data_IF_566817743109
#
_entry.id   IF_566817743109
#
_cell.length_a   1.000
_cell.length_b   1.000
_cell.length_c   1.000
_cell.angle_alpha   90.00
_cell.angle_beta   90.00
_cell.angle_gamma   90.00
#
_symmetry.space_group_name_H-M   'P 1'
#
loop_
_entity.id
_entity.type
_entity.pdbx_description
1 polymer ?
#
# COMPACT_ATOMS: atom_id res chain seq x y z
N UNK A 1 0.50 -24.63 -62.82
CA UNK A 1 -0.73 -23.57 -62.03
C UNK A 1 -0.83 -24.44 -60.32
N UNK A 2 -0.84 -25.97 -60.45
CA UNK A 2 -0.58 -26.31 -59.42
C UNK A 2 0.36 -26.31 -57.65
N UNK A 3 1.39 -26.31 -58.60
CA UNK A 3 2.93 -26.45 -57.78
C UNK A 3 3.02 -24.68 -57.40
N UNK A 4 2.38 -24.17 -57.87
CA UNK A 4 2.87 -22.37 -57.03
C UNK A 4 1.65 -22.09 -56.48
N UNK A 5 0.86 -22.56 -56.30
CA UNK A 5 -0.33 -22.58 -55.34
C UNK A 5 0.11 -23.83 -53.49
N UNK A 6 0.85 -24.58 -53.70
CA UNK A 6 1.35 -25.41 -52.58
C UNK A 6 2.41 -24.53 -51.90
N UNK A 7 3.09 -23.52 -52.84
CA UNK A 7 4.41 -23.01 -51.73
C UNK A 7 3.91 -21.70 -51.19
N UNK A 8 2.86 -21.54 -51.78
CA UNK A 8 1.67 -20.26 -50.67
C UNK A 8 1.33 -20.51 -49.46
N UNK A 9 0.68 -21.80 -49.34
CA UNK A 9 0.25 -22.46 -48.03
C UNK A 9 1.37 -22.69 -47.13
N UNK A 10 2.44 -22.70 -47.44
CA UNK A 10 3.99 -23.46 -46.76
C UNK A 10 4.29 -21.87 -46.05
N UNK A 11 3.92 -20.46 -47.08
CA UNK A 11 4.63 -19.14 -46.33
C UNK A 11 3.45 -18.81 -45.52
N UNK A 12 2.34 -19.09 -45.31
CA UNK A 12 1.27 -18.79 -44.29
C UNK A 12 1.49 -19.53 -42.95
N UNK A 13 1.83 -20.45 -42.65
CA UNK A 13 2.39 -21.30 -41.53
C UNK A 13 3.38 -20.61 -40.80
N UNK A 14 4.32 -19.67 -41.77
CA UNK A 14 5.75 -19.38 -40.49
C UNK A 14 5.46 -17.78 -40.33
N UNK A 15 4.19 -17.31 -40.33
CA UNK A 15 3.83 -16.43 -39.24
C UNK A 15 3.00 -16.43 -37.84
N UNK A 16 3.34 -17.37 -37.16
CA UNK A 16 2.99 -17.51 -36.29
C UNK A 16 3.85 -16.57 -35.08
N UNK A 17 3.28 -15.04 -35.35
CA UNK A 17 3.99 -13.94 -34.34
C UNK A 17 3.21 -14.44 -33.10
N UNK A 18 4.14 -14.90 -32.17
CA UNK A 18 3.45 -15.36 -30.90
C UNK A 18 3.37 -13.47 -30.42
N UNK A 19 2.40 -12.83 -30.35
CA UNK A 19 1.99 -11.86 -29.72
C UNK A 19 1.78 -12.56 -28.18
N UNK A 20 2.74 -12.14 -27.64
CA UNK A 20 2.40 -12.35 -25.81
C UNK A 20 1.88 -11.41 -25.86
N UNK A 21 0.41 -11.52 -25.35
CA UNK A 21 -0.13 -10.34 -24.70
C UNK A 21 0.35 -9.78 -23.34
N UNK A 22 1.06 -9.00 -23.28
CA UNK A 22 1.59 -8.74 -21.92
C UNK A 22 0.97 -7.65 -21.12
N UNK A 23 -1.08 -8.05 -20.94
CA UNK A 23 -1.71 -8.20 -19.91
C UNK A 23 -1.21 -9.25 -19.50
N UNK A 24 -1.97 -9.16 -18.12
CA UNK A 24 -1.84 -10.48 -17.39
C UNK A 24 -3.25 -10.57 -16.78
N UNK A 25 -4.02 -12.01 -16.89
CA UNK A 25 -4.67 -12.15 -16.45
C UNK A 25 -4.79 -12.46 -14.93
N UNK A 26 -5.89 -12.34 -14.43
CA UNK A 26 -6.12 -12.68 -12.89
C UNK A 26 -5.89 -13.45 -12.07
N UNK A 27 -6.09 -14.92 -13.09
CA UNK A 27 -5.37 -16.09 -12.70
C UNK A 27 -3.88 -16.32 -12.87
N UNK A 28 -3.40 -15.25 -13.88
CA UNK A 28 -1.83 -15.31 -13.60
C UNK A 28 -0.99 -14.51 -12.34
N UNK A 29 -2.32 -13.59 -12.35
CA UNK A 29 -1.80 -12.45 -10.81
C UNK A 29 -1.98 -13.13 -9.83
N UNK A 30 -2.83 -14.05 -9.31
CA UNK A 30 -2.91 -14.49 -8.48
C UNK A 30 -1.89 -15.94 -8.18
N UNK A 31 -1.90 -16.66 -9.19
CA UNK A 31 -0.22 -17.29 -9.13
C UNK A 31 0.71 -16.75 -8.82
N UNK A 32 1.11 -15.49 -9.41
CA UNK A 32 1.95 -14.59 -9.14
C UNK A 32 2.11 -14.59 -7.29
N UNK A 33 0.73 -13.55 -7.02
CA UNK A 33 1.54 -13.44 -5.51
C UNK A 33 1.46 -14.41 -4.97
N UNK A 34 0.94 -16.12 -5.00
CA UNK A 34 0.69 -17.18 -3.86
C UNK A 34 2.41 -17.39 -3.89
N UNK A 35 2.93 -17.63 -5.36
CA UNK A 35 4.55 -17.91 -5.73
C UNK A 35 5.25 -16.77 -4.49
N UNK A 36 4.82 -15.52 -4.97
CA UNK A 36 5.46 -14.48 -4.09
C UNK A 36 5.35 -15.08 -2.32
N UNK A 37 3.94 -14.96 -1.89
CA UNK A 37 3.80 -15.07 -0.78
C UNK A 37 4.11 -16.37 0.04
N UNK A 38 4.29 -17.84 -0.60
CA UNK A 38 4.63 -18.95 -0.25
C UNK A 38 6.21 -18.92 0.10
N UNK A 39 7.04 -18.46 -1.23
CA UNK A 39 8.55 -18.09 -0.86
C UNK A 39 9.16 -17.69 0.06
N UNK A 40 8.15 -16.38 0.83
CA UNK A 40 8.70 -16.06 1.40
C UNK A 40 8.37 -16.08 2.93
N UNK A 41 6.86 -16.56 3.32
CA UNK A 41 6.78 -17.34 4.83
C UNK A 41 6.65 -18.81 4.63
N UNK A 42 7.18 -19.35 3.69
CA UNK A 42 7.17 -20.77 3.65
C UNK A 42 6.07 -21.68 3.82
N UNK A 43 5.06 -20.93 3.52
CA UNK A 43 3.48 -21.35 3.95
C UNK A 43 2.99 -21.81 2.07
N UNK A 44 3.06 -23.05 2.17
CA UNK A 44 2.37 -23.83 0.72
C UNK A 44 1.04 -23.79 0.33
N UNK A 45 0.54 -23.45 -0.51
CA UNK A 45 -0.80 -23.16 -0.98
C UNK A 45 -1.31 -22.24 -0.18
N UNK A 46 -1.36 -21.07 -0.31
CA UNK A 46 -1.38 -20.13 0.54
C UNK A 46 -3.08 -19.58 0.23
N UNK A 47 -4.19 -19.81 1.09
CA UNK A 47 -5.37 -19.26 0.60
C UNK A 47 -5.32 -17.62 0.94
N UNK A 48 -6.52 -16.85 -0.44
CA UNK A 48 -6.55 -15.73 -0.56
C UNK A 48 -7.89 -15.70 0.47
N UNK A 49 -7.84 -14.54 1.38
CA UNK A 49 -9.20 -14.34 2.19
C UNK A 49 -10.05 -13.29 1.14
N UNK A 50 -9.46 -12.07 0.19
CA UNK A 50 -10.49 -11.47 -0.19
C UNK A 50 -8.99 -10.62 -1.26
N UNK A 51 -9.89 -10.10 -2.15
CA UNK A 51 -8.80 -9.15 -3.40
C UNK A 51 -9.72 -7.37 -3.60
N UNK A 52 -8.83 -7.10 -3.70
CA UNK A 52 -9.12 -5.59 -4.20
C UNK A 52 -8.51 -5.01 -5.29
N UNK A 53 -9.02 -4.25 -6.73
CA UNK A 53 -8.44 -4.11 -7.89
C UNK A 53 -8.63 -2.57 -7.84
N UNK A 54 -7.58 -2.18 -8.14
CA UNK A 54 -7.47 -0.44 -8.68
C UNK A 54 -7.41 -0.36 -10.30
N UNK A 55 -7.55 0.89 -10.34
CA UNK A 55 -7.93 0.95 -11.81
C UNK A 55 -7.62 2.07 -12.46
N UNK A 56 -7.31 2.28 -13.63
CA UNK A 56 -6.98 3.47 -14.44
C UNK A 56 -7.73 3.51 -15.63
N UNK A 57 -8.32 4.18 -16.30
CA UNK A 57 -9.06 4.48 -17.54
C UNK A 57 -10.41 3.36 -17.84
N UNK A 58 -10.85 2.78 -16.62
CA UNK A 58 -11.49 1.46 -16.72
C UNK A 58 -10.67 0.06 -17.37
N UNK A 59 -9.45 0.20 -17.08
CA UNK A 59 -8.63 -0.98 -17.14
C UNK A 59 -8.05 -1.47 -15.94
N UNK A 60 -8.50 -2.64 -14.95
CA UNK A 60 -7.38 -2.85 -13.82
C UNK A 60 -5.94 -3.22 -14.30
N UNK A 61 -5.16 -2.66 -13.13
CA UNK A 61 -3.58 -1.91 -13.33
C UNK A 61 -3.07 -3.13 -12.10
N UNK A 62 -3.74 -3.33 -11.38
CA UNK A 62 -3.62 -3.70 -9.67
C UNK A 62 -4.45 -4.63 -9.46
N UNK A 63 -3.72 -5.85 -8.63
CA UNK A 63 -4.87 -6.54 -7.85
C UNK A 63 -3.94 -6.45 -6.48
N UNK A 64 -4.77 -6.09 -5.38
CA UNK A 64 -4.29 -6.71 -4.24
C UNK A 64 -4.78 -7.94 -3.39
N UNK A 65 -3.96 -8.88 -2.70
CA UNK A 65 -4.41 -10.15 -2.64
C UNK A 65 -4.05 -10.14 -0.99
N UNK A 66 -5.40 -10.12 0.06
CA UNK A 66 -5.28 -10.37 1.49
C UNK A 66 -5.23 -11.85 1.71
N UNK A 67 -4.62 -12.51 2.66
CA UNK A 67 -4.59 -14.08 3.11
C UNK A 67 -5.10 -14.45 4.48
N UNK A 68 -5.46 -15.36 4.25
CA UNK A 68 -6.32 -15.98 5.70
C UNK A 68 -4.64 -16.16 6.73
N UNK A 69 -4.32 -16.63 6.48
CA UNK A 69 -2.99 -16.70 7.22
C UNK A 69 -2.11 -15.12 7.52
N UNK A 70 -2.95 -13.58 7.00
CA UNK A 70 -2.74 -12.95 7.64
C UNK A 70 -1.48 -12.53 6.44
N UNK A 71 -1.46 -10.94 6.41
CA UNK A 71 -0.95 -10.10 5.50
C UNK A 71 -1.16 -9.78 3.87
N UNK A 72 -0.50 -9.47 2.64
CA UNK A 72 -1.23 -9.12 1.54
C UNK A 72 -0.30 -9.08 0.60
N UNK A 73 -0.48 -9.11 -1.10
CA UNK A 73 0.58 -8.90 -1.80
C UNK A 73 -0.50 -8.04 -2.79
N UNK A 74 0.38 -7.33 -3.49
CA UNK A 74 -0.04 -6.32 -4.66
C UNK A 74 0.37 -6.26 -5.55
N UNK A 75 -0.03 -6.98 -7.08
CA UNK A 75 0.15 -7.46 -7.99
C UNK A 75 0.17 -6.75 -8.95
N UNK A 76 1.21 -5.90 -10.03
CA UNK A 76 0.89 -5.16 -10.79
C UNK A 76 0.11 -5.89 -12.39
N UNK A 77 -1.03 -5.62 -12.91
CA UNK A 77 -1.58 -6.10 -14.39
C UNK A 77 -0.78 -6.20 -15.39
N UNK A 78 -0.13 -5.61 -15.81
CA UNK A 78 0.87 -5.29 -16.77
C UNK A 78 2.11 -5.61 -16.80
N UNK A 79 2.70 -7.20 -17.61
CA UNK A 79 3.84 -7.73 -17.64
C UNK A 79 5.47 -6.64 -17.70
N UNK A 80 5.26 -5.39 -18.34
CA UNK A 80 6.31 -4.42 -18.50
C UNK A 80 6.80 -3.70 -17.23
N UNK A 81 5.87 -3.63 -15.98
CA UNK A 81 6.28 -3.28 -14.95
C UNK A 81 7.06 -4.59 -13.86
N UNK A 82 7.30 -4.39 -12.80
CA UNK A 82 7.79 -5.36 -11.62
C UNK A 82 6.24 -6.14 -11.34
N UNK A 83 6.20 -7.06 -11.11
CA UNK A 83 5.17 -8.01 -10.93
C UNK A 83 4.66 -7.63 -8.96
N UNK A 84 5.81 -7.64 -8.11
CA UNK A 84 5.06 -7.18 -7.12
C UNK A 84 5.38 -6.05 -7.00
N UNK A 85 4.07 -4.87 -6.23
CA UNK A 85 4.15 -3.45 -6.05
C UNK A 85 4.25 -3.27 -4.29
N UNK A 86 3.50 -3.83 -3.70
CA UNK A 86 3.52 -3.81 -2.36
C UNK A 86 3.20 -4.88 -1.52
N UNK A 87 3.69 -5.67 -0.20
CA UNK A 87 3.43 -6.92 0.49
C UNK A 87 3.65 -6.48 1.68
N UNK A 88 2.33 -7.10 2.72
CA UNK A 88 3.26 -7.23 4.32
C UNK A 88 3.01 -8.72 4.88
N UNK A 89 3.78 -9.20 5.00
CA UNK A 89 3.92 -11.16 5.34
C UNK A 89 2.85 -10.97 6.80
N UNK A 90 2.52 -10.47 7.44
CA UNK A 90 1.93 -9.89 8.99
C UNK A 90 0.71 -8.84 9.06
N UNK A 91 -0.51 -9.13 9.86
CA UNK A 91 -1.37 -8.49 10.11
C UNK A 91 -2.59 -8.65 9.33
N UNK A 92 -3.60 -8.79 9.98
CA UNK A 92 -5.16 -8.81 9.13
C UNK A 92 -5.12 -7.42 8.63
N UNK A 93 -5.16 -7.79 7.51
CA UNK A 93 -5.64 -6.74 6.45
C UNK A 93 -6.86 -6.71 5.78
N UNK A 94 -8.10 -5.88 6.63
CA UNK A 94 -9.23 -5.80 5.33
C UNK A 94 -8.86 -5.03 4.78
N UNK A 95 -9.27 -5.74 3.35
CA UNK A 95 -9.51 -4.89 2.01
C UNK A 95 -11.05 -3.92 1.81
N UNK A 96 -11.73 -3.78 2.93
CA UNK A 96 -13.50 -3.18 3.11
C UNK A 96 -12.88 -1.75 3.87
N UNK A 97 -12.19 -1.35 4.63
CA UNK A 97 -12.02 0.13 4.78
C UNK A 97 -10.34 0.00 4.55
N UNK A 98 -9.91 -0.09 3.54
CA UNK A 98 -8.35 0.76 2.95
C UNK A 98 -8.24 2.47 3.68
N UNK A 99 -7.59 2.53 4.24
CA UNK A 99 -7.15 4.38 4.84
C UNK A 99 -6.82 4.63 3.36
N UNK A 100 -7.35 6.13 3.53
CA UNK A 100 -7.70 6.88 2.60
C UNK A 100 -6.28 7.02 1.30
N UNK A 101 -4.91 7.41 2.48
CA UNK A 101 -3.47 8.15 1.79
C UNK A 101 -3.58 6.52 1.41
N UNK A 102 -3.82 5.32 1.92
CA UNK A 102 -3.19 3.99 0.81
C UNK A 102 -4.14 3.90 -0.39
N UNK A 103 -4.92 4.01 -0.47
CA UNK A 103 -6.08 4.17 -1.33
C UNK A 103 -5.33 4.80 -1.78
N UNK A 104 -5.34 6.26 -2.40
CA UNK A 104 -4.43 7.35 -3.09
C UNK A 104 -3.79 6.81 -3.63
N UNK A 105 -2.42 6.04 -3.22
CA UNK A 105 -1.37 5.49 -3.08
C UNK A 105 -1.25 4.87 -4.54
N UNK A 106 -2.37 3.45 -3.96
CA UNK A 106 -2.25 2.41 -5.18
C UNK A 106 -3.20 3.19 -6.43
N UNK A 107 -4.32 3.63 -6.24
CA UNK A 107 -4.79 4.63 -7.24
C UNK A 107 -3.97 5.62 -8.41
N UNK A 108 -2.44 6.88 -7.79
CA UNK A 108 -1.65 6.97 -8.28
C UNK A 108 -1.16 5.87 -8.64
N UNK A 109 -0.41 5.09 -8.43
CA UNK A 109 0.24 3.73 -8.83
C UNK A 109 -0.09 3.15 -10.02
N UNK A 110 -1.58 2.94 -10.12
CA UNK A 110 -2.48 2.42 -11.56
C UNK A 110 -2.25 3.45 -12.44
N UNK A 111 -2.63 4.47 -12.31
CA UNK A 111 -2.24 5.91 -13.24
C UNK A 111 -0.85 5.42 -14.05
N UNK A 112 0.33 5.55 -12.96
CA UNK A 112 1.43 5.49 -13.35
C UNK A 112 1.47 4.18 -14.49
N UNK A 113 1.07 3.48 -14.04
CA UNK A 113 1.35 1.30 -14.77
C UNK A 113 0.54 2.14 -15.94
N UNK A 114 -0.60 2.88 -16.09
CA UNK A 114 -1.36 2.73 -17.07
C UNK A 114 -0.92 3.51 -18.34
N UNK A 115 -0.01 4.89 -17.78
CA UNK A 115 0.77 5.73 -18.33
C UNK A 115 1.76 4.80 -18.85
N UNK A 116 2.74 4.13 -18.56
CA UNK A 116 3.37 2.99 -18.84
C UNK A 116 3.33 2.08 -20.06
N UNK A 117 2.07 1.76 -20.04
CA UNK A 117 1.17 0.58 -20.62
C UNK A 117 1.05 1.88 -21.89
N UNK A 118 0.18 2.44 -21.63
CA UNK A 118 0.08 3.56 -23.51
C UNK A 118 1.17 3.89 -24.20
N UNK A 119 2.21 3.89 -23.61
CA UNK A 119 3.64 4.13 -24.04
C UNK A 119 4.30 3.08 -24.45
N UNK A 120 4.19 2.39 -24.23
CA UNK A 120 4.63 0.62 -24.39
C UNK A 120 6.05 0.83 -23.93
N UNK A 121 6.43 1.67 -22.56
CA UNK A 121 7.69 1.33 -22.03
C UNK A 121 8.12 0.20 -20.83
N UNK A 122 8.77 -0.43 -21.23
CA UNK A 122 9.41 -1.99 -20.49
C UNK A 122 10.37 -1.47 -19.73
N UNK A 123 9.65 -1.91 -18.57
CA UNK A 123 11.06 -2.16 -17.11
C UNK A 123 11.84 -3.55 -17.80
N UNK A 124 13.07 -3.58 -18.64
CA UNK A 124 13.51 -4.80 -18.67
C UNK A 124 14.07 -5.72 -17.94
N UNK A 125 14.16 -5.09 -15.87
CA UNK A 125 14.32 -6.14 -15.16
C UNK A 125 13.29 -6.62 -14.83
N UNK A 126 11.96 -5.96 -14.90
CA UNK A 126 10.92 -6.66 -14.64
C UNK A 126 10.37 -7.92 -15.28
N UNK A 127 11.19 -8.28 -16.47
CA UNK A 127 10.49 -9.67 -16.88
C UNK A 127 11.36 -10.65 -16.19
N UNK A 128 12.53 -10.37 -15.84
CA UNK A 128 13.49 -11.77 -15.26
C UNK A 128 12.07 -12.28 -14.12
N UNK A 129 11.81 -11.16 -13.19
CA UNK A 129 11.07 -11.35 -11.95
C UNK A 129 9.77 -12.05 -12.28
N UNK A 130 9.44 -11.75 -13.27
CA UNK A 130 7.63 -12.17 -14.09
C UNK A 130 7.94 -13.74 -14.28
N UNK A 131 9.42 -13.68 -14.64
CA UNK A 131 9.37 -15.77 -14.90
C UNK A 131 9.51 -16.61 -13.84
N UNK A 132 10.45 -15.64 -12.87
CA UNK A 132 11.06 -16.35 -12.14
C UNK A 132 9.42 -16.58 -11.17
N UNK A 133 8.83 -15.87 -10.62
CA UNK A 133 7.69 -16.48 -10.11
C UNK A 133 6.60 -17.13 -10.70
N UNK A 134 6.75 -16.78 -12.23
CA UNK A 134 5.97 -18.06 -12.73
C UNK A 134 6.23 -18.93 -12.44
N UNK A 135 7.30 -19.26 -12.58
CA UNK A 135 8.29 -20.77 -13.00
C UNK A 135 8.41 -21.34 -11.27
N UNK A 136 7.87 -20.34 -9.77
CA UNK A 136 8.21 -20.84 -8.97
C UNK A 136 9.71 -20.71 -8.50
N UNK A 137 10.66 -20.49 -9.16
CA UNK A 137 11.83 -20.08 -8.77
C UNK A 137 12.26 -18.80 -8.44
N UNK A 138 11.32 -17.93 -7.59
CA UNK A 138 11.62 -16.83 -6.97
C UNK A 138 12.36 -17.48 -5.48
N UNK A 139 13.52 -16.95 -5.41
CA UNK A 139 14.33 -16.71 -4.29
C UNK A 139 13.74 -15.56 -3.47
N UNK A 140 13.54 -15.47 -2.03
CA UNK A 140 13.36 -14.42 -1.07
C UNK A 140 14.36 -14.16 -0.90
N UNK A 141 14.31 -12.83 -1.04
CA UNK A 141 15.87 -11.79 -0.57
C UNK A 141 15.79 -11.84 0.87
N UNK A 142 16.72 -11.90 1.91
CA UNK A 142 17.38 -11.71 3.21
C UNK A 142 17.31 -10.34 3.17
N UNK A 143 16.22 -9.40 3.21
CA UNK A 143 16.10 -7.91 3.29
C UNK A 143 16.08 -7.71 5.04
N UNK A 144 16.90 -7.08 5.68
CA UNK A 144 17.34 -6.85 7.01
C UNK A 144 15.86 -5.74 7.24
N UNK A 145 14.94 -5.78 7.08
CA UNK A 145 13.73 -4.80 7.47
C UNK A 145 13.91 -4.44 9.30
N UNK A 146 14.18 -3.64 9.20
CA UNK A 146 14.44 -3.08 10.51
C UNK A 146 13.26 -1.63 10.66
N UNK A 147 12.24 -2.18 10.93
CA UNK A 147 10.84 -0.67 11.13
C UNK A 147 11.87 -0.08 12.49
N UNK A 148 11.39 0.91 12.09
CA UNK A 148 12.48 2.52 13.10
C UNK A 148 11.21 2.53 13.92
N UNK A 149 9.80 2.65 13.72
CA UNK A 149 8.48 3.03 14.73
C UNK A 149 8.50 1.36 14.97
N UNK A 150 7.78 1.75 16.68
CA UNK A 150 7.47 0.71 16.95
C UNK A 150 6.17 1.23 17.50
N UNK A 151 5.58 2.82 17.17
CA UNK A 151 4.27 2.67 17.39
C UNK A 151 3.65 2.39 16.16
N UNK A 152 1.49 1.81 16.36
CA UNK A 152 0.95 1.52 15.58
C UNK A 152 -0.39 2.55 15.93
N UNK A 153 -0.17 4.06 15.86
CA UNK A 153 -0.69 4.67 15.94
C UNK A 153 -1.90 5.36 15.02
N UNK A 154 -3.54 5.71 15.15
CA UNK A 154 -4.14 6.02 14.07
C UNK A 154 -4.45 7.72 14.31
N UNK A 155 -5.48 7.73 13.63
CA UNK A 155 -6.28 9.02 13.29
C UNK A 155 -7.78 9.51 14.50
N UNK A 156 -8.02 8.08 14.94
CA UNK A 156 -9.68 7.91 15.49
C UNK A 156 -9.76 8.22 16.65
N UNK A 157 -10.64 7.38 17.54
CA UNK A 157 -10.94 7.23 19.16
C UNK A 157 -9.65 7.08 19.75
N UNK A 158 -9.52 7.29 21.04
CA UNK A 158 -8.04 7.82 21.57
C UNK A 158 -7.44 8.40 21.09
N UNK A 159 -6.98 9.08 19.86
CA UNK A 159 -5.65 9.75 19.65
C UNK A 159 -6.07 10.98 19.66
N UNK A 160 -7.64 11.38 19.11
CA UNK A 160 -8.51 12.75 18.54
C UNK A 160 -9.17 13.26 19.93
N UNK A 161 -8.92 12.89 20.97
CA UNK A 161 -9.41 13.04 21.97
C UNK A 161 -9.16 14.65 22.47
N UNK A 162 -8.65 15.36 21.61
CA UNK A 162 -8.29 16.78 22.11
C UNK A 162 -8.66 17.59 20.67
N UNK A 163 -8.79 16.72 19.77
CA UNK A 163 -9.35 17.38 18.31
C UNK A 163 -10.84 18.22 18.51
N UNK A 164 -11.00 19.15 17.82
CA UNK A 164 -12.12 19.68 17.63
C UNK A 164 -13.86 18.32 17.67
N UNK A 165 -14.60 18.69 18.60
CA UNK A 165 -15.72 18.09 18.51
C UNK A 165 -16.58 17.88 17.01
N UNK A 166 -17.19 16.85 16.65
CA UNK A 166 -17.18 16.44 15.15
C UNK A 166 -18.50 15.23 15.61
N UNK A 167 -20.16 15.32 15.33
CA UNK A 167 -20.68 14.76 15.56
C UNK A 167 -20.75 13.52 14.52
N UNK A 168 -19.83 13.91 13.07
CA UNK A 168 -19.75 12.79 12.68
C UNK A 168 -18.42 11.99 12.42
N UNK A 169 -17.41 13.07 13.13
CA UNK A 169 -16.18 12.32 13.75
C UNK A 169 -16.21 10.91 14.73
N UNK A 170 -15.39 10.61 14.21
CA UNK A 170 -15.31 9.05 15.16
C UNK A 170 -15.14 9.33 16.90
N UNK A 171 -15.60 8.74 17.44
CA UNK A 171 -16.06 9.49 18.86
C UNK A 171 -16.36 10.56 19.08
N UNK A 172 -16.99 10.94 18.41
CA UNK A 172 -17.69 12.54 18.55
C UNK A 172 -16.41 13.61 18.38
N UNK A 173 -15.32 13.45 17.98
CA UNK A 173 -14.01 14.12 17.31
C UNK A 173 -13.91 14.26 16.33
N UNK A 174 -13.14 15.41 15.42
CA UNK A 174 -12.38 15.45 14.39
C UNK A 174 -11.49 14.25 14.38
N UNK A 175 -10.89 13.68 13.10
CA UNK A 175 -9.32 13.04 13.03
C UNK A 175 -8.50 14.05 13.32
N UNK A 176 -7.87 13.01 14.01
CA UNK A 176 -6.23 14.15 14.26
C UNK A 176 -5.76 14.63 12.26
N UNK A 177 -5.75 14.10 11.87
CA UNK A 177 -4.95 13.69 10.09
C UNK A 177 -3.95 12.94 9.92
N UNK A 178 -3.69 12.86 8.83
CA UNK A 178 -2.39 11.80 8.34
C UNK A 178 -1.00 12.10 8.64
N UNK A 179 -0.99 13.65 8.36
CA UNK A 179 0.09 14.50 8.41
C UNK A 179 0.46 14.35 9.84
N UNK A 180 -0.51 14.52 10.80
CA UNK A 180 -0.42 15.05 12.62
C UNK A 180 0.18 13.50 13.31
N UNK A 181 -0.72 12.63 12.66
CA UNK A 181 -0.17 11.35 13.25
C UNK A 181 1.26 10.86 12.58
N UNK A 182 1.50 10.78 11.53
CA UNK A 182 2.89 10.61 10.99
C UNK A 182 4.15 11.48 11.51
N UNK A 183 3.47 12.91 11.90
CA UNK A 183 4.80 13.71 12.36
C UNK A 183 4.59 13.15 14.18
N UNK A 184 3.75 12.60 14.58
CA UNK A 184 3.98 11.92 15.93
C UNK A 184 4.24 10.81 16.20
N UNK A 185 4.36 10.29 15.22
CA UNK A 185 5.06 8.63 15.65
C UNK A 185 6.52 8.75 15.19
N UNK A 186 7.09 10.14 14.50
CA UNK A 186 8.14 10.41 14.18
C UNK A 186 8.51 10.91 15.11
N UNK A 187 7.90 11.88 16.18
CA UNK A 187 8.81 12.98 16.87
C UNK A 187 8.30 11.24 18.50
N UNK A 188 7.80 10.97 18.08
CA UNK A 188 7.96 9.66 19.22
C UNK A 188 8.80 8.71 19.56
N UNK A 189 9.50 8.46 18.21
CA UNK A 189 10.44 7.16 17.82
C UNK A 189 11.65 8.65 18.41
N UNK A 190 11.68 9.43 18.51
CA UNK A 190 13.16 10.65 18.83
C UNK A 190 12.70 10.85 20.17
N UNK A 191 11.84 10.80 20.77
CA UNK A 191 11.12 11.07 22.43
C UNK A 191 11.81 12.56 22.22
N UNK A 192 11.55 13.65 21.06
CA UNK A 192 11.83 14.92 21.13
C UNK A 192 11.21 16.03 20.76
N UNK A 193 10.70 17.44 20.75
CA UNK A 193 11.73 17.67 21.96
C UNK A 193 10.64 17.62 23.52
N UNK A 194 11.63 17.39 24.22
CA UNK A 194 11.04 17.73 25.65
C UNK A 194 10.07 18.98 25.84
N UNK A 195 10.41 20.12 25.35
CA UNK A 195 9.91 21.39 25.49
C UNK A 195 9.31 21.91 23.69
N UNK A 196 8.17 22.18 23.69
CA UNK A 196 8.11 22.44 21.91
C UNK A 196 8.75 24.49 22.21
N UNK A 197 8.44 25.19 20.92
CA UNK A 197 8.68 26.57 21.11
C UNK A 197 7.74 27.36 20.48
N UNK A 198 7.38 28.55 21.19
CA UNK A 198 6.03 29.29 20.94
C UNK A 198 5.18 28.74 20.61
N UNK A 199 3.76 29.15 20.10
CA UNK A 199 2.62 29.07 19.74
C UNK A 199 1.83 29.38 18.45
N UNK A 200 1.03 28.72 17.95
CA UNK A 200 0.43 28.47 16.86
C UNK A 200 -1.20 28.89 17.30
N UNK A 201 -1.77 29.63 16.57
CA UNK A 201 -3.12 29.56 16.40
C UNK A 201 -3.79 30.11 15.23
N UNK A 202 -5.44 29.42 14.78
CA UNK A 202 -5.68 29.97 13.32
C UNK A 202 -7.02 29.61 13.40
N UNK A 203 -7.85 30.22 12.61
CA UNK A 203 -9.13 30.08 11.94
C UNK A 203 -9.79 28.75 11.40
N UNK A 204 -10.16 27.96 11.70
CA UNK A 204 -10.84 27.18 11.05
C UNK A 204 -12.50 26.99 10.31
N UNK A 205 -12.77 27.29 9.21
CA UNK A 205 -13.94 27.39 8.53
C UNK A 205 -15.13 26.30 9.35
N UNK A 206 -14.78 25.41 10.01
CA UNK A 206 -15.71 24.25 10.53
C UNK A 206 -15.59 24.31 11.85
N UNK A 207 -14.58 24.97 12.51
CA UNK A 207 -14.24 24.46 14.23
C UNK A 207 -13.88 26.03 15.06
N UNK A 208 -13.87 26.91 14.11
CA UNK A 208 -13.65 28.09 14.95
C UNK A 208 -12.40 28.15 15.42
N UNK A 209 -11.52 28.85 16.19
CA UNK A 209 -10.40 28.98 16.62
C UNK A 209 -9.39 27.93 17.12
N UNK A 210 -8.50 27.85 16.15
CA UNK A 210 -7.78 26.23 16.94
C UNK A 210 -6.20 26.91 17.67
N UNK A 211 -5.97 26.33 18.38
CA UNK A 211 -4.45 26.65 19.10
C UNK A 211 -3.65 25.77 19.37
N UNK A 212 -2.30 25.71 19.81
CA UNK A 212 -1.26 25.02 20.57
C UNK A 212 -0.29 25.78 20.96
N UNK A 213 -0.15 25.60 22.72
CA UNK A 213 0.93 26.42 23.19
C UNK A 213 2.15 25.19 23.38
N UNK A 214 3.18 25.54 22.35
CA UNK A 214 4.35 24.46 22.43
C UNK A 214 5.26 24.90 23.33
N UNK A 215 5.58 26.01 23.70
CA UNK A 215 6.77 26.55 24.57
C UNK A 215 6.11 25.95 25.84
N UNK A 216 4.97 26.20 26.56
CA UNK A 216 4.25 26.05 27.88
C UNK A 216 4.30 24.35 27.70
N UNK A 217 3.88 23.34 26.75
CA UNK A 217 3.67 22.21 26.64
C UNK A 217 4.97 21.18 27.02
N UNK A 218 5.05 20.40 28.28
CA UNK A 218 5.95 19.22 27.99
C UNK A 218 5.24 18.19 27.54
N UNK A 219 6.17 17.29 26.67
CA UNK A 219 5.96 16.25 25.90
C UNK A 219 6.13 14.82 26.89
N UNK A 220 5.05 14.58 27.46
CA UNK A 220 5.46 13.26 28.69
C UNK A 220 5.85 11.82 27.68
N UNK A 221 6.94 11.53 27.01
CA UNK A 221 7.23 10.91 26.18
C UNK A 221 6.91 9.30 26.74
N UNK A 222 7.90 9.17 28.26
CA UNK A 222 7.97 8.02 29.09
C UNK A 222 6.08 7.44 29.15
N UNK A 223 4.75 8.01 28.94
CA UNK A 223 3.21 8.20 28.87
C UNK A 223 2.51 7.67 27.92
N UNK A 224 3.43 7.85 26.95
CA UNK A 224 2.99 7.41 25.32
C UNK A 224 2.96 6.24 25.00
N UNK A 225 1.76 5.12 25.21
CA UNK A 225 2.47 3.68 24.39
C UNK A 225 2.46 3.73 23.14
N UNK A 226 2.88 2.41 22.53
CA UNK A 226 2.86 2.38 21.71
C UNK A 226 1.52 2.15 20.52
N UNK A 227 0.96 1.56 21.18
CA UNK A 227 -0.57 1.00 20.97
C UNK A 227 -1.81 1.82 22.22
N UNK A 228 -3.02 2.64 21.46
CA UNK A 228 -3.70 3.27 22.25
C UNK A 228 -4.94 2.01 22.28
N UNK A 229 -5.29 1.58 24.11
CA UNK A 229 -7.03 1.15 24.08
C UNK A 229 -7.63 1.87 24.54
N UNK A 230 -7.18 2.52 24.82
CA UNK A 230 -7.70 3.93 25.68
C UNK A 230 -7.59 4.62 26.00
N UNK A 231 -7.99 6.53 26.19
CA UNK A 231 -7.83 7.52 25.96
C UNK A 231 -6.56 7.81 26.61
N UNK A 232 -5.75 8.47 26.04
CA UNK A 232 -4.27 9.20 26.72
C UNK A 232 -3.99 10.59 26.34
N UNK A 233 -4.02 11.57 27.48
CA UNK A 233 -3.90 12.07 27.04
C UNK A 233 -2.20 13.27 26.56
N UNK A 234 -1.53 12.28 27.06
CA UNK A 234 0.25 12.76 26.35
C UNK A 234 -0.16 12.29 24.72
N UNK A 235 -0.79 11.11 24.31
CA UNK A 235 -0.45 11.37 23.11
C UNK A 235 -1.50 12.09 22.30
N UNK A 236 -2.59 12.32 22.76
CA UNK A 236 -3.96 13.34 22.49
C UNK A 236 -3.05 14.96 22.55
N UNK A 237 -1.94 15.27 23.39
CA UNK A 237 -1.60 17.01 23.56
C UNK A 237 -0.83 17.12 22.02
N UNK A 238 -0.07 15.13 21.77
CA UNK A 238 0.81 15.67 20.81
C UNK A 238 0.88 15.48 19.20
N UNK A 239 -0.69 15.28 19.12
CA UNK A 239 -1.43 14.99 17.88
C UNK A 239 -1.75 16.07 17.53
#
# INVERSE_FOLDING_TARGET
MKKKISLILYFLTLFYINTYSQKVEFSDAKQIANSFYSANTNIQNPEIKSELKFKASNSDMITLFSYQSGGFVAVALWQGVKPILAYSFQGNHSLEDIPLNTMSWFLEYAKRINKLKTNNIIDPKAKAEWLSLKNNKYQAKSAKSMFLLSTEWGQNCYYNSLCPEDPNGPCGHAVTGCVATSMAMIMKHHNYPQFGKGSHSYISNNYGELSADFENTEYLWNEMPNVLTEENLAVATLM
#
